data_IF_308877108988
#
_entry.id   IF_308877108988
#
_cell.length_a   1.000
_cell.length_b   1.000
_cell.length_c   1.000
_cell.angle_alpha   90.00
_cell.angle_beta   90.00
_cell.angle_gamma   90.00
#
_symmetry.space_group_name_H-M   'P 1'
#
loop_
_entity.id
_entity.type
_entity.pdbx_description
1 polymer ?
#
# COMPACT_ATOMS: atom_id res chain seq x y z
N UNK A 1 8.98 2.51 -22.07
CA UNK A 1 9.66 1.33 -20.71
C UNK A 1 8.45 0.86 -20.54
N UNK A 2 8.91 -0.61 -19.82
CA UNK A 2 8.17 -1.49 -19.10
C UNK A 2 8.37 -1.37 -17.52
N UNK A 3 7.10 -1.17 -16.60
CA UNK A 3 7.84 -1.22 -14.99
C UNK A 3 7.13 -2.24 -14.82
N UNK A 4 7.82 -2.79 -13.33
CA UNK A 4 7.14 -3.66 -12.31
C UNK A 4 6.56 -2.51 -11.04
N UNK A 5 5.61 -2.60 -11.35
CA UNK A 5 4.67 -2.09 -9.47
C UNK A 5 4.43 -3.16 -8.62
N UNK A 6 5.03 -3.06 -7.55
CA UNK A 6 4.72 -3.71 -6.49
C UNK A 6 4.14 -3.41 -5.80
N UNK A 7 2.90 -4.10 -5.60
CA UNK A 7 2.04 -3.00 -4.27
C UNK A 7 1.75 -3.66 -2.81
N UNK A 8 2.09 -2.93 -1.90
CA UNK A 8 2.00 -2.90 -0.57
C UNK A 8 2.17 -4.45 0.20
N UNK A 9 3.49 -5.17 -0.03
CA UNK A 9 3.57 -6.37 0.38
C UNK A 9 4.74 -6.31 0.98
N UNK A 10 3.67 -5.62 2.49
CA UNK A 10 4.73 -5.13 4.12
C UNK A 10 4.36 -5.91 4.83
N UNK A 11 4.54 -6.07 5.90
CA UNK A 11 4.61 -7.18 7.33
C UNK A 11 3.47 -7.21 7.55
N UNK A 12 2.47 -5.93 7.87
CA UNK A 12 1.77 -6.31 8.50
C UNK A 12 0.24 -7.18 7.25
N UNK A 13 0.15 -7.24 6.43
CA UNK A 13 -0.23 -7.68 5.23
C UNK A 13 -0.09 -9.19 5.34
N UNK A 14 1.43 -9.50 5.75
CA UNK A 14 1.71 -11.02 5.85
C UNK A 14 1.57 -11.94 7.22
N UNK A 15 1.64 -12.87 7.18
CA UNK A 15 1.52 -13.94 7.81
C UNK A 15 1.73 -13.46 9.42
N UNK A 16 1.25 -13.56 10.35
CA UNK A 16 0.78 -12.97 11.80
C UNK A 16 1.25 -10.86 11.51
N UNK A 17 0.95 -10.86 10.45
CA UNK A 17 0.11 -9.43 10.50
C UNK A 17 -1.00 -8.39 10.76
N UNK A 18 -0.99 -7.30 11.24
CA UNK A 18 -2.10 -6.91 11.80
C UNK A 18 -3.69 -7.19 11.11
N UNK A 19 -3.17 -7.15 9.95
CA UNK A 19 -4.40 -7.10 8.59
C UNK A 19 -3.96 -8.37 7.30
N UNK A 20 -3.61 -9.16 8.38
CA UNK A 20 -2.77 -10.49 7.38
C UNK A 20 -4.00 -10.68 6.22
N UNK A 21 -3.40 -10.91 5.29
CA UNK A 21 -3.73 -11.66 3.61
C UNK A 21 -3.41 -13.14 3.95
N UNK A 22 -4.80 -14.03 3.87
CA UNK A 22 -4.27 -15.10 3.46
C UNK A 22 -3.47 -15.96 2.52
N UNK A 23 -2.03 -16.30 2.31
CA UNK A 23 -1.47 -16.71 1.74
C UNK A 23 -0.34 -15.58 1.16
N UNK A 24 -0.55 -14.68 1.61
CA UNK A 24 -0.18 -13.46 1.10
C UNK A 24 1.66 -13.64 0.83
N UNK A 25 2.34 -14.51 1.79
CA UNK A 25 3.73 -14.95 1.64
C UNK A 25 4.34 -15.23 0.43
N UNK A 26 2.98 -16.20 0.03
CA UNK A 26 3.55 -16.76 -1.56
C UNK A 26 3.92 -15.85 -2.75
N UNK A 27 3.76 -14.48 -2.59
CA UNK A 27 3.83 -13.61 -3.42
C UNK A 27 5.13 -12.96 -3.63
N UNK A 28 6.37 -13.06 -2.46
CA UNK A 28 7.59 -12.70 -2.31
C UNK A 28 8.60 -13.50 -3.28
N UNK A 29 8.34 -14.74 -3.48
CA UNK A 29 9.25 -15.47 -4.25
C UNK A 29 9.32 -15.20 -5.17
N UNK A 30 8.13 -15.51 -6.14
CA UNK A 30 7.66 -15.31 -7.51
C UNK A 30 7.99 -13.76 -7.71
N UNK A 31 7.79 -12.78 -6.89
CA UNK A 31 8.18 -11.33 -6.95
C UNK A 31 9.51 -11.00 -7.23
N UNK A 32 10.34 -12.14 -6.53
CA UNK A 32 12.15 -12.04 -6.40
C UNK A 32 12.34 -12.50 -7.69
N UNK A 33 11.58 -13.68 -8.01
CA UNK A 33 12.41 -13.79 -9.22
C UNK A 33 11.97 -13.38 -10.91
N UNK A 34 10.78 -12.46 -11.02
CA UNK A 34 10.92 -11.86 -11.96
C UNK A 34 11.67 -9.91 -11.60
N UNK A 35 11.52 -9.38 -10.41
CA UNK A 35 12.46 -8.13 -9.95
C UNK A 35 13.46 -8.02 -10.94
N UNK A 36 14.47 -8.65 -11.36
CA UNK A 36 15.71 -8.86 -11.86
C UNK A 36 15.18 -8.57 -13.20
N UNK A 37 14.17 -9.01 -14.00
CA UNK A 37 13.47 -8.23 -15.63
C UNK A 37 13.38 -7.15 -16.01
N UNK A 38 13.04 -6.65 -15.05
CA UNK A 38 13.01 -4.73 -14.78
C UNK A 38 13.57 -4.10 -14.74
N UNK A 39 13.53 -2.99 -15.72
CA UNK A 39 14.94 -1.60 -15.41
C UNK A 39 14.11 -0.74 -14.43
N UNK A 40 12.90 -0.63 -14.43
CA UNK A 40 12.35 0.33 -13.10
C UNK A 40 11.37 -0.26 -12.43
N UNK A 41 11.52 -0.65 -11.26
CA UNK A 41 10.63 -1.26 -9.81
C UNK A 41 10.36 -0.17 -8.95
N UNK A 42 8.75 -0.10 -8.90
CA UNK A 42 8.19 0.70 -7.84
C UNK A 42 7.81 0.26 -7.25
N UNK A 43 7.43 0.28 -5.97
CA UNK A 43 6.59 -0.05 -4.98
C UNK A 43 5.73 1.11 -4.28
N UNK A 44 4.61 0.56 -3.79
CA UNK A 44 3.61 0.53 -2.70
C UNK A 44 3.74 1.05 -1.33
N UNK A 45 3.42 1.05 -0.57
CA UNK A 45 3.10 1.46 0.78
C UNK A 45 2.06 1.94 1.59
N UNK A 46 0.96 1.43 2.31
CA UNK A 46 0.57 1.67 3.15
C UNK A 46 1.04 2.72 4.04
N UNK A 47 0.73 3.92 4.26
CA UNK A 47 1.70 4.56 5.22
C UNK A 47 0.69 5.28 5.63
N UNK A 48 0.28 5.24 7.01
CA UNK A 48 -0.95 5.50 7.86
C UNK A 48 -0.39 6.37 9.05
N UNK A 49 -1.14 7.59 9.05
CA UNK A 49 -0.87 8.02 11.01
C UNK A 49 -1.55 7.28 11.91
N UNK A 50 -1.13 7.23 12.83
CA UNK A 50 -1.95 6.76 13.77
C UNK A 50 -3.43 6.69 13.98
N UNK A 51 -3.90 8.16 13.84
CA UNK A 51 -5.33 8.59 14.24
C UNK A 51 -5.92 8.50 12.84
N UNK A 52 -5.33 7.63 12.16
CA UNK A 52 -5.97 7.41 10.56
C UNK A 52 -7.76 6.83 11.02
N UNK A 53 -8.26 7.55 9.64
CA UNK A 53 -10.13 7.64 9.52
C UNK A 53 -10.64 5.78 9.36
N UNK A 54 -9.35 5.06 8.87
CA UNK A 54 -9.67 3.77 8.30
C UNK A 54 -9.90 3.22 9.28
N UNK A 55 -9.07 3.53 10.15
CA UNK A 55 -8.61 2.21 12.02
C UNK A 55 -10.08 2.57 12.81
N UNK A 56 -10.53 0.87 12.99
CA UNK A 56 -11.68 1.24 13.52
C UNK A 56 -11.72 1.87 15.31
N UNK A 57 -10.33 2.01 15.84
CA UNK A 57 -9.99 2.22 17.01
C UNK A 57 -10.34 3.72 16.94
N UNK A 58 -10.35 4.28 16.00
CA UNK A 58 -10.36 5.30 15.99
C UNK A 58 -12.17 5.96 16.04
N UNK A 59 -13.25 4.97 16.14
CA UNK A 59 -14.46 5.31 15.89
C UNK A 59 -15.01 4.98 17.18
N UNK A 60 -15.61 5.64 18.22
CA UNK A 60 -16.35 5.13 19.30
C UNK A 60 -17.63 4.60 19.14
N UNK A 61 -17.08 3.29 19.66
CA UNK A 61 -18.66 2.12 19.92
C UNK A 61 -18.73 1.34 18.42
N UNK A 62 -17.85 1.44 17.80
CA UNK A 62 -17.63 0.70 16.39
C UNK A 62 -16.70 -0.18 16.06
N UNK A 63 -16.81 -1.07 15.29
CA UNK A 63 -15.49 -2.38 15.44
C UNK A 63 -14.75 -2.35 13.93
N UNK A 64 -13.92 -3.26 14.30
CA UNK A 64 -13.51 -4.03 12.35
C UNK A 64 -14.67 -4.58 12.01
N UNK A 65 -14.36 -4.13 10.82
CA UNK A 65 -15.48 -4.74 9.04
C UNK A 65 -17.01 -3.33 9.67
N UNK A 66 -17.21 -2.75 10.80
CA UNK A 66 -17.99 -1.80 10.33
C UNK A 66 -17.92 -0.90 9.22
N UNK A 67 -18.83 -0.26 8.77
CA UNK A 67 -18.91 0.72 7.72
C UNK A 67 -19.33 2.37 8.02
N UNK A 68 -18.51 3.26 7.78
CA UNK A 68 -18.83 4.72 8.27
C UNK A 68 -18.53 5.38 6.83
N UNK A 69 -19.30 6.93 7.22
CA UNK A 69 -19.37 7.66 6.19
C UNK A 69 -17.98 8.66 6.36
N UNK A 70 -17.23 8.82 5.28
CA UNK A 70 -16.42 9.75 5.72
C UNK A 70 -15.91 10.30 4.24
N UNK A 71 -16.39 12.24 4.33
CA UNK A 71 -16.38 12.62 3.00
C UNK A 71 -17.47 12.59 2.20
N UNK A 72 -18.35 11.52 2.76
CA UNK A 72 -19.19 10.96 2.21
C UNK A 72 -19.55 10.10 0.75
N UNK A 73 -18.35 9.23 1.42
CA UNK A 73 -17.77 8.00 1.00
C UNK A 73 -18.10 6.86 1.74
N UNK A 74 -18.12 5.84 1.84
CA UNK A 74 -18.40 4.31 2.64
C UNK A 74 -16.76 4.28 2.66
N UNK A 75 -16.73 4.08 4.28
CA UNK A 75 -15.09 3.24 4.80
C UNK A 75 -15.41 2.40 5.27
N UNK A 76 -14.80 0.93 5.27
CA UNK A 76 -14.74 0.08 5.96
C UNK A 76 -13.93 0.21 7.49
N UNK A 77 -13.74 0.03 8.32
CA UNK A 77 -13.05 0.41 9.07
C UNK A 77 -12.18 -1.41 9.34
N UNK A 78 -10.59 -0.51 9.40
CA UNK A 78 -10.00 -1.75 9.48
C UNK A 78 -9.16 -2.18 11.13
N UNK A 79 -8.32 -3.01 11.53
CA UNK A 79 -7.73 -3.06 12.42
C UNK A 79 -6.60 -1.98 12.21
N UNK A 80 -5.41 -1.40 13.27
CA UNK A 80 -4.36 -0.51 13.14
C UNK A 80 -3.63 -1.31 12.63
N UNK A 81 -2.83 -0.76 11.31
CA UNK A 81 -2.32 -1.90 10.63
C UNK A 81 -1.25 -0.51 10.03
N UNK A 82 -0.33 -0.94 9.27
CA UNK A 82 0.83 -0.14 8.18
C UNK A 82 1.04 1.26 8.56
N UNK A 83 1.04 1.34 10.36
CA UNK A 83 1.12 2.61 10.88
C UNK A 83 2.91 3.33 10.62
N UNK A 84 2.80 4.20 10.21
CA UNK A 84 4.09 5.52 10.13
C UNK A 84 5.31 5.33 10.41
N UNK A 85 6.50 4.62 9.84
CA UNK A 85 7.45 4.18 10.91
C UNK A 85 7.54 3.00 11.45
N UNK A 86 6.66 2.44 11.61
CA UNK A 86 6.38 0.73 12.66
C UNK A 86 7.18 -0.46 11.61
N UNK A 87 7.41 -1.25 12.37
CA UNK A 87 7.74 -2.78 11.56
C UNK A 87 6.89 -3.00 10.80
N UNK A 88 5.57 -3.18 11.23
CA UNK A 88 4.36 -3.59 10.84
C UNK A 88 4.27 -3.04 9.06
N UNK A 89 4.15 -1.35 8.89
CA UNK A 89 4.68 -0.79 8.00
C UNK A 89 6.25 -1.02 7.01
N UNK A 90 6.81 -2.03 7.21
CA UNK A 90 8.21 -2.24 6.73
C UNK A 90 7.81 -2.92 5.50
N UNK A 91 8.78 -3.17 4.39
CA UNK A 91 8.61 -4.17 3.53
C UNK A 91 9.19 -5.74 4.28
N UNK A 92 9.06 -7.11 4.39
CA UNK A 92 9.64 -8.18 4.57
C UNK A 92 10.92 -7.95 4.31
N UNK A 93 11.54 -8.72 5.36
CA UNK A 93 13.39 -8.87 4.85
C UNK A 93 13.18 -9.89 3.61
N UNK A 94 12.56 -10.86 3.40
CA UNK A 94 12.78 -11.59 2.53
C UNK A 94 12.39 -11.05 0.87
N UNK A 95 11.88 -10.07 0.83
CA UNK A 95 11.33 -9.14 -0.50
C UNK A 95 12.83 -8.53 -0.76
N UNK A 96 13.41 -8.63 -1.88
CA UNK A 96 14.53 -8.04 -2.80
C UNK A 96 14.48 -6.55 -2.65
N UNK A 97 14.58 -5.61 -1.87
CA UNK A 97 14.05 -4.40 -1.53
C UNK A 97 15.19 -3.24 -2.55
N UNK A 98 16.25 -4.23 -2.29
CA UNK A 98 17.45 -3.30 -3.03
C UNK A 98 17.45 -2.79 -4.45
N UNK A 99 16.22 -4.02 -5.27
CA UNK A 99 15.69 -3.93 -6.74
C UNK A 99 14.88 -2.66 -6.58
N UNK A 100 14.74 -2.13 -5.65
CA UNK A 100 13.52 -1.44 -5.95
C UNK A 100 13.65 0.02 -6.05
N UNK A 101 13.52 1.29 -6.72
CA UNK A 101 14.19 2.42 -7.43
C UNK A 101 13.23 3.63 -6.72
N UNK A 102 11.92 3.32 -6.71
CA UNK A 102 10.90 4.29 -6.23
C UNK A 102 10.26 3.54 -4.97
N UNK A 103 9.88 4.20 -4.16
CA UNK A 103 8.75 3.92 -2.80
C UNK A 103 7.92 5.02 -3.22
N UNK A 104 6.19 4.44 -3.01
CA UNK A 104 4.92 5.78 -3.35
C UNK A 104 4.64 5.42 -2.18
N UNK A 105 3.98 6.33 -1.44
CA UNK A 105 3.65 6.13 -0.10
C UNK A 105 2.05 6.66 -0.26
N UNK A 106 1.46 5.99 0.18
CA UNK A 106 -0.66 6.09 0.02
C UNK A 106 -1.08 5.80 1.11
N UNK A 107 -2.00 6.24 1.47
CA UNK A 107 -2.99 6.76 3.03
C UNK A 107 -2.05 7.40 4.45
N UNK A 108 -1.67 9.05 3.56
CA UNK A 108 -0.88 9.35 4.21
C UNK A 108 -1.42 10.23 4.89
N UNK A 109 -2.73 10.75 4.77
CA UNK A 109 -3.61 11.99 4.97
C UNK A 109 -5.02 10.69 5.73
N UNK A 110 -4.72 11.49 7.22
CA UNK A 110 -5.55 10.76 8.34
C UNK A 110 -6.69 11.24 7.79
N UNK A 111 -7.63 11.69 6.83
CA UNK A 111 -8.86 12.12 7.04
C UNK A 111 -9.55 11.31 5.94
N UNK A 112 -8.79 10.60 5.05
CA UNK A 112 -9.43 9.90 3.52
C UNK A 112 -8.63 8.81 3.40
N UNK A 113 -8.56 7.41 3.15
CA UNK A 113 -8.10 6.59 2.94
C UNK A 113 -7.61 6.37 1.28
N UNK A 114 -6.46 5.42 0.98
CA UNK A 114 -6.06 5.07 -0.30
C UNK A 114 -6.00 3.69 -0.36
N UNK A 115 -7.39 3.33 -1.25
CA UNK A 115 -6.99 1.91 -1.85
C UNK A 115 -5.93 1.50 -3.26
N UNK A 116 -5.99 3.24 -3.75
CA UNK A 116 -5.12 3.05 -4.95
C UNK A 116 -4.20 3.67 -5.30
N UNK A 117 -3.23 2.81 -5.46
CA UNK A 117 -1.74 3.03 -5.65
C UNK A 117 -1.67 4.70 -5.97
N UNK A 118 -2.54 5.30 -6.79
CA UNK A 118 -2.54 6.45 -7.76
C UNK A 118 -3.17 7.53 -7.09
N UNK A 119 -3.98 7.55 -6.72
CA UNK A 119 -5.31 8.48 -6.09
C UNK A 119 -5.75 8.35 -4.34
N UNK A 120 -5.99 9.12 -3.43
CA UNK A 120 -7.18 8.15 -2.62
C UNK A 120 -8.45 8.33 -3.07
N UNK A 121 -9.26 7.64 -2.01
CA UNK A 121 -10.29 7.27 -2.13
C UNK A 121 -11.21 8.35 -3.09
N UNK A 122 -10.88 9.41 -2.50
CA UNK A 122 -12.32 10.67 -2.77
C UNK A 122 -11.20 11.19 -4.58
N UNK A 123 -10.37 10.94 -5.10
CA UNK A 123 -9.45 11.66 -5.90
C UNK A 123 -9.29 13.22 -5.94
N UNK A 124 -9.33 12.94 -4.93
CA UNK A 124 -8.55 14.56 -4.66
C UNK A 124 -7.08 14.86 -4.40
N UNK A 125 -6.37 13.96 -3.92
CA UNK A 125 -4.80 14.06 -4.23
C UNK A 125 -4.38 12.73 -4.22
N UNK A 126 -3.10 13.00 -5.66
CA UNK A 126 -2.25 12.25 -6.14
C UNK A 126 -1.69 11.66 -5.48
N UNK A 127 -0.93 10.38 -5.36
CA UNK A 127 0.37 10.04 -4.83
C UNK A 127 1.32 10.15 -5.40
N UNK A 128 1.42 11.08 -6.47
CA UNK A 128 2.47 10.95 -7.72
C UNK A 128 2.89 9.99 -8.19
N UNK A 129 3.13 8.51 -8.17
CA UNK A 129 2.47 7.56 -9.23
C UNK A 129 2.47 7.83 -10.53
N UNK A 130 1.69 8.43 -10.96
CA UNK A 130 1.32 8.78 -12.16
C UNK A 130 2.36 9.96 -12.94
N UNK A 131 2.59 10.99 -12.41
CA UNK A 131 3.65 11.60 -12.27
C UNK A 131 4.98 10.90 -12.94
N UNK A 132 5.08 10.42 -11.38
CA UNK A 132 6.78 9.65 -11.46
C UNK A 132 7.04 8.54 -13.02
N UNK A 133 5.56 7.86 -12.91
CA UNK A 133 5.32 7.17 -14.57
C UNK A 133 5.79 7.47 -15.84
N UNK A 134 5.36 8.35 -15.75
CA UNK A 134 5.22 9.53 -16.85
C UNK A 134 6.87 9.99 -17.15
N UNK A 135 7.36 10.89 -16.29
CA UNK A 135 9.02 11.29 -16.14
C UNK A 135 9.36 10.48 -16.04
N UNK A 136 9.33 9.15 -16.31
CA UNK A 136 10.47 7.79 -16.87
C UNK A 136 9.97 7.43 -18.30
N UNK A 137 8.92 8.06 -18.83
CA UNK A 137 8.38 7.49 -20.21
C UNK A 137 8.10 5.90 -20.00
N UNK A 138 7.43 5.29 -19.21
CA UNK A 138 6.92 4.39 -18.71
C UNK A 138 5.55 3.97 -20.15
N UNK A 139 5.89 3.08 -20.79
CA UNK A 139 4.91 2.51 -21.65
C UNK A 139 3.84 1.51 -20.97
N UNK A 140 4.15 0.67 -20.42
CA UNK A 140 3.52 -0.38 -19.82
C UNK A 140 4.08 -0.68 -18.44
N UNK A 141 3.53 -1.40 -17.97
CA UNK A 141 2.79 -1.79 -16.34
C UNK A 141 2.45 -2.98 -15.83
N UNK A 142 3.45 -4.01 -15.41
CA UNK A 142 3.06 -5.28 -14.26
C UNK A 142 2.86 -4.68 -13.04
N UNK A 143 1.29 -5.40 -12.56
CA UNK A 143 1.37 -5.20 -11.58
C UNK A 143 1.66 -6.64 -10.69
N UNK A 144 1.97 -6.40 -9.65
CA UNK A 144 2.30 -7.80 -8.28
C UNK A 144 2.15 -7.51 -7.18
N UNK A 145 1.62 -8.14 -6.03
CA UNK A 145 1.52 -7.88 -4.75
C UNK A 145 0.21 -8.15 -4.01
#
# INVERSE_FOLDING_TARGET
MKVLVIIDVQNDFLINGSLEVPDGNDVIEPINEIIKNYALVVATKDWHPLDHVSFASNHQGKKIGDVVKVNNLDQILWPVHCVQESKGSDFPTTLNIKAINKIIYKGTNSQIDSYSGFNDNGKIRSTGLSDYLKTKNVTSIDYVG
#
